data_IF_364165402580
#
_entry.id   IF_364165402580
#
_cell.length_a   1.000
_cell.length_b   1.000
_cell.length_c   1.000
_cell.angle_alpha   90.00
_cell.angle_beta   90.00
_cell.angle_gamma   90.00
#
_symmetry.space_group_name_H-M   'P 1'
#
loop_
_entity.id
_entity.type
_entity.pdbx_description
1 polymer ?
#
# COMPACT_ATOMS: atom_id res chain seq x y z
N UNK A 1 -4.26 -9.67 -18.22
CA UNK A 1 -4.21 -10.78 -18.17
C UNK A 1 -4.10 -11.91 -17.02
N UNK A 2 -2.80 -11.87 -16.21
CA UNK A 2 -2.51 -12.69 -15.10
C UNK A 2 -3.66 -12.40 -14.18
N UNK A 3 -4.03 -10.98 -13.40
CA UNK A 3 -5.07 -10.83 -12.76
C UNK A 3 -6.46 -11.32 -13.34
N UNK A 4 -6.64 -11.59 -14.38
CA UNK A 4 -7.84 -11.83 -14.89
C UNK A 4 -8.20 -13.00 -14.43
N UNK A 5 -7.19 -13.73 -14.70
CA UNK A 5 -7.14 -15.43 -14.68
C UNK A 5 -7.40 -15.80 -12.66
N UNK A 6 -7.12 -15.22 -12.31
CA UNK A 6 -6.40 -15.20 -10.58
C UNK A 6 -8.21 -14.77 -9.72
N UNK A 7 -8.88 -14.03 -10.91
CA UNK A 7 -10.26 -13.79 -10.16
C UNK A 7 -10.89 -14.55 -10.66
N UNK A 8 -11.26 -15.00 -11.89
CA UNK A 8 -12.07 -16.38 -12.90
C UNK A 8 -11.54 -17.31 -11.15
N UNK A 9 -10.54 -17.75 -10.94
CA UNK A 9 -10.18 -19.21 -10.19
C UNK A 9 -11.17 -18.99 -8.95
N UNK A 10 -11.07 -17.42 -8.42
CA UNK A 10 -11.40 -17.04 -6.88
C UNK A 10 -12.97 -17.25 -7.27
N UNK A 11 -13.51 -16.52 -7.91
CA UNK A 11 -14.91 -16.87 -8.31
C UNK A 11 -15.54 -18.14 -8.34
N UNK A 12 -14.74 -19.08 -9.43
CA UNK A 12 -14.88 -20.31 -9.40
C UNK A 12 -15.33 -21.28 -8.19
N UNK A 13 -13.86 -20.84 -6.90
CA UNK A 13 -13.69 -21.56 -5.97
C UNK A 13 -15.46 -20.77 -4.77
N UNK A 14 -15.36 -19.51 -4.90
CA UNK A 14 -16.54 -19.24 -4.25
C UNK A 14 -17.82 -20.17 -4.37
N UNK A 15 -18.07 -20.07 -5.97
CA UNK A 15 -19.49 -20.75 -6.72
C UNK A 15 -19.24 -22.05 -5.85
N UNK A 16 -18.55 -23.39 -5.95
CA UNK A 16 -18.15 -24.35 -5.10
C UNK A 16 -18.40 -24.58 -3.78
N UNK A 17 -17.88 -23.53 -3.59
CA UNK A 17 -17.71 -23.64 -2.03
C UNK A 17 -19.41 -23.24 -1.07
N UNK A 18 -20.29 -22.50 -2.24
CA UNK A 18 -21.58 -22.09 -1.85
C UNK A 18 -22.49 -23.19 -2.10
N UNK A 19 -22.39 -23.77 -3.16
CA UNK A 19 -23.16 -24.80 -3.77
C UNK A 19 -22.61 -26.17 -2.97
N UNK A 20 -21.72 -26.51 -1.68
CA UNK A 20 -21.81 -27.57 -1.56
C UNK A 20 -22.28 -28.14 -0.31
N UNK A 21 -23.34 -28.53 -0.56
CA UNK A 21 -24.40 -29.08 0.10
C UNK A 21 -23.67 -30.52 1.47
N UNK A 22 -24.24 -30.05 2.95
CA UNK A 22 -23.65 -30.87 3.93
C UNK A 22 -24.49 -31.35 4.95
N UNK A 23 -24.64 -32.53 4.65
CA UNK A 23 -25.48 -33.91 5.42
C UNK A 23 -25.08 -33.45 7.02
N UNK A 24 -24.30 -33.58 7.63
CA UNK A 24 -23.82 -33.60 8.98
C UNK A 24 -23.79 -32.23 9.34
N UNK A 25 -24.04 -32.31 11.00
CA UNK A 25 -24.15 -31.19 11.78
C UNK A 25 -22.86 -30.92 11.79
N UNK A 26 -21.67 -31.95 12.03
CA UNK A 26 -19.90 -31.35 12.07
C UNK A 26 -19.50 -30.77 10.79
N UNK A 27 -19.84 -30.98 9.97
CA UNK A 27 -19.73 -30.36 8.74
C UNK A 27 -20.16 -29.01 8.43
N UNK A 28 -21.47 -28.47 8.84
CA UNK A 28 -21.71 -27.47 9.12
C UNK A 28 -21.15 -26.27 9.24
N UNK A 29 -20.76 -26.90 10.62
CA UNK A 29 -20.09 -26.18 11.40
C UNK A 29 -18.50 -25.40 10.54
N UNK A 30 -18.15 -26.55 9.99
CA UNK A 30 -16.46 -27.19 9.22
C UNK A 30 -17.35 -25.91 7.95
N UNK A 31 -18.37 -25.40 7.38
CA UNK A 31 -18.80 -25.53 6.32
C UNK A 31 -18.42 -23.71 6.49
N UNK A 32 -19.63 -23.86 7.57
CA UNK A 32 -19.48 -21.91 8.14
C UNK A 32 -18.02 -21.47 8.36
N UNK A 33 -16.93 -22.07 8.85
CA UNK A 33 -15.74 -21.34 9.12
C UNK A 33 -15.24 -21.19 8.01
N UNK A 34 -15.06 -21.97 7.03
CA UNK A 34 -14.28 -22.17 5.37
C UNK A 34 -15.21 -21.10 4.89
N UNK A 35 -16.41 -20.58 4.44
CA UNK A 35 -16.98 -19.48 4.16
C UNK A 35 -16.29 -17.99 4.64
N UNK A 36 -16.42 -18.19 6.21
CA UNK A 36 -15.80 -17.22 6.93
C UNK A 36 -14.29 -16.57 6.38
N UNK A 37 -13.53 -17.96 6.43
CA UNK A 37 -12.17 -18.21 6.41
C UNK A 37 -11.90 -16.98 5.08
N UNK A 38 -12.39 -17.88 3.93
CA UNK A 38 -12.36 -17.54 3.05
C UNK A 38 -12.65 -16.09 2.62
N UNK A 39 -14.17 -15.49 2.91
CA UNK A 39 -14.34 -13.87 2.70
C UNK A 39 -13.33 -13.24 3.42
N UNK A 40 -12.38 -13.89 4.56
CA UNK A 40 -11.34 -12.74 5.35
C UNK A 40 -9.99 -12.79 4.19
N UNK A 41 -9.96 -13.86 3.50
CA UNK A 41 -8.28 -13.77 2.24
C UNK A 41 -8.81 -13.06 1.37
N UNK A 42 -10.31 -12.72 0.84
CA UNK A 42 -11.19 -11.80 -0.08
C UNK A 42 -10.61 -10.27 0.07
N UNK A 43 -10.90 -10.24 1.47
CA UNK A 43 -10.93 -8.98 2.51
C UNK A 43 -9.66 -8.27 1.99
N UNK A 44 -8.68 -9.53 2.29
CA UNK A 44 -7.42 -8.82 2.40
C UNK A 44 -6.45 -8.50 1.47
N UNK A 45 -7.02 -9.45 0.04
CA UNK A 45 -6.52 -9.31 -1.16
C UNK A 45 -7.16 -8.30 -1.29
N UNK A 46 -8.46 -7.34 -0.97
CA UNK A 46 -8.90 -6.30 -1.82
C UNK A 46 -8.05 -5.40 -1.33
N UNK A 47 -7.57 -5.29 0.33
CA UNK A 47 -7.06 -4.43 0.77
C UNK A 47 -5.49 -4.05 0.20
N UNK A 48 -4.59 -5.12 0.31
CA UNK A 48 -3.22 -5.54 -0.69
C UNK A 48 -3.55 -4.36 -2.01
N UNK A 49 -4.86 -4.68 -2.87
CA UNK A 49 -4.52 -4.02 -4.06
C UNK A 49 -5.14 -2.88 -3.96
N UNK A 50 -5.94 -2.24 -3.11
CA UNK A 50 -6.17 -0.63 -2.61
C UNK A 50 -5.16 -0.09 -2.10
N UNK A 51 -4.48 -0.42 -1.09
CA UNK A 51 -3.17 0.34 -0.67
C UNK A 51 -2.21 0.19 -2.10
N UNK A 52 -1.69 -0.54 -2.63
CA UNK A 52 -1.29 -0.67 -4.20
C UNK A 52 -1.46 0.67 -5.06
N UNK A 53 -2.76 0.90 -5.64
CA UNK A 53 -3.47 1.37 -6.43
C UNK A 53 -3.92 3.07 -5.75
N UNK A 54 -3.83 3.41 -4.29
CA UNK A 54 -3.73 4.77 -3.71
C UNK A 54 -2.47 5.38 -3.60
N UNK A 55 -1.97 5.63 -4.97
CA UNK A 55 -1.04 6.88 -4.99
C UNK A 55 -1.63 8.39 -4.60
N UNK A 56 -1.07 8.96 -4.36
CA UNK A 56 -1.15 10.51 -4.37
C UNK A 56 -1.66 10.81 -5.65
N UNK A 57 -2.67 11.67 -5.68
CA UNK A 57 -3.31 12.02 -6.92
C UNK A 57 -2.04 13.23 -7.08
N UNK A 58 -1.69 13.58 -8.68
CA UNK A 58 -1.15 14.24 -9.46
C UNK A 58 0.04 15.17 -8.87
N UNK A 59 -1.92 16.15 -9.10
CA UNK A 59 -2.41 17.37 -8.31
C UNK A 59 -2.19 17.53 -7.37
N UNK A 60 -2.13 17.00 -5.97
CA UNK A 60 -1.44 17.39 -5.32
C UNK A 60 0.13 17.21 -4.61
N UNK A 61 0.47 16.40 -5.71
CA UNK A 61 2.49 16.79 -6.08
C UNK A 61 2.26 17.61 -6.27
N UNK A 62 1.77 18.29 -7.85
CA UNK A 62 2.11 19.45 -8.16
C UNK A 62 1.74 20.72 -6.35
N UNK A 63 0.98 20.53 -5.80
CA UNK A 63 0.79 21.57 -5.10
C UNK A 63 1.65 21.60 -4.62
N UNK A 64 2.12 20.52 -3.47
CA UNK A 64 2.98 20.55 -2.78
C UNK A 64 4.55 21.03 -3.34
N UNK A 65 5.20 20.85 -4.46
CA UNK A 65 6.05 21.60 -5.50
C UNK A 65 5.71 22.89 -5.44
N UNK A 66 5.02 23.06 -6.01
CA UNK A 66 4.80 24.20 -6.13
C UNK A 66 4.30 25.32 -5.38
N UNK A 67 4.11 25.00 -3.67
CA UNK A 67 4.02 25.63 -2.82
C UNK A 67 5.70 25.56 -2.27
N UNK A 68 6.28 24.57 -2.09
CA UNK A 68 7.28 24.97 -1.59
C UNK A 68 8.44 25.65 -2.52
N UNK A 69 8.39 25.87 -3.94
CA UNK A 69 8.89 26.59 -5.18
C UNK A 69 8.64 28.28 -4.36
N UNK A 70 7.33 28.66 -4.21
CA UNK A 70 6.97 29.61 -3.62
C UNK A 70 7.36 30.23 -1.94
N UNK A 71 7.41 28.85 -1.43
CA UNK A 71 8.07 29.31 -0.12
C UNK A 71 9.83 29.69 -0.47
N UNK A 72 10.34 28.78 -0.97
CA UNK A 72 11.88 29.15 -0.74
C UNK A 72 11.86 30.22 -1.16
N UNK A 73 11.20 31.00 -2.54
CA UNK A 73 10.88 32.11 -3.33
C UNK A 73 10.90 33.27 -2.74
N UNK A 74 10.06 32.93 -1.62
CA UNK A 74 9.59 34.13 -0.70
C UNK A 74 10.72 34.67 0.15
N UNK A 75 11.02 33.77 0.73
CA UNK A 75 12.28 33.55 1.18
C UNK A 75 13.60 34.55 1.44
N UNK A 76 13.84 34.69 -0.64
CA UNK A 76 14.64 35.34 -0.68
C UNK A 76 14.20 37.11 -1.18
N UNK A 77 12.68 37.12 -0.86
CA UNK A 77 12.23 38.59 -0.46
C UNK A 77 12.90 39.51 0.40
N UNK A 78 13.28 38.88 1.96
CA UNK A 78 13.68 39.16 2.73
C UNK A 78 15.22 40.19 2.84
N UNK A 79 14.85 41.23 3.20
CA UNK A 79 16.07 42.40 3.83
C UNK A 79 16.52 41.44 4.85
N UNK A 80 17.55 41.29 4.60
CA UNK A 80 18.93 40.88 5.62
C UNK A 80 20.36 41.41 5.86
N UNK A 81 20.52 42.12 6.78
CA UNK A 81 21.65 42.57 6.86
C UNK A 81 22.86 42.06 6.74
N UNK A 82 22.79 40.87 6.88
CA UNK A 82 24.11 39.61 6.80
C UNK A 82 23.68 38.70 5.60
N UNK A 83 24.22 38.42 4.37
CA UNK A 83 23.92 37.30 3.91
C UNK A 83 24.05 36.23 4.49
N UNK A 84 25.01 35.90 5.33
CA UNK A 84 25.38 34.42 5.65
C UNK A 84 23.91 34.07 6.52
N UNK A 85 23.30 35.09 7.79
CA UNK A 85 22.12 34.77 8.16
C UNK A 85 21.04 34.32 7.58
N UNK A 86 20.90 35.02 6.57
CA UNK A 86 20.00 34.53 5.11
C UNK A 86 19.97 33.21 4.58
N UNK A 87 21.33 33.33 4.52
CA UNK A 87 21.97 31.96 4.24
C UNK A 87 20.84 30.23 4.85
N UNK A 88 21.48 30.28 5.86
CA UNK A 88 21.52 29.78 6.88
C UNK A 88 20.03 29.41 7.20
N UNK A 89 19.21 30.72 6.99
CA UNK A 89 17.27 30.69 7.19
C UNK A 89 16.97 30.06 6.34
N UNK A 90 17.11 30.37 4.79
CA UNK A 90 16.53 29.72 3.95
C UNK A 90 17.02 28.35 3.63
N UNK A 91 18.28 28.13 4.21
CA UNK A 91 18.76 26.46 4.37
C UNK A 91 17.88 25.60 5.05
N UNK A 92 17.69 25.95 6.35
CA UNK A 92 16.81 25.71 7.17
C UNK A 92 15.33 25.14 7.07
N UNK A 93 14.82 26.53 6.02
CA UNK A 93 13.45 26.25 5.92
C UNK A 93 13.48 25.29 4.37
N UNK A 94 14.43 25.30 3.82
CA UNK A 94 14.63 24.20 2.39
C UNK A 94 14.85 23.06 2.83
N UNK A 95 15.38 22.85 3.91
CA UNK A 95 15.58 21.19 4.79
C UNK A 95 14.32 20.99 5.31
N UNK A 96 13.78 21.98 5.98
CA UNK A 96 11.90 20.95 6.55
C UNK A 96 11.10 21.17 5.30
N UNK A 97 11.12 21.83 4.30
CA UNK A 97 10.45 21.65 3.56
C UNK A 97 10.66 20.41 2.00
N UNK A 98 12.20 19.70 2.62
CA UNK A 98 12.75 18.40 1.86
C UNK A 98 12.72 17.97 2.55
N UNK A 99 12.53 17.40 4.44
CA UNK A 99 12.12 16.62 4.35
C UNK A 99 10.58 16.18 4.82
N UNK A 100 9.87 17.29 4.54
CA UNK A 100 8.20 16.94 4.57
C UNK A 100 7.89 16.37 3.39
N UNK A 101 8.32 16.65 1.89
CA UNK A 101 8.45 16.31 0.69
C UNK A 101 8.90 14.35 0.62
N UNK A 102 10.06 14.52 1.24
CA UNK A 102 10.41 13.32 1.74
C UNK A 102 9.63 12.23 2.25
N UNK A 103 9.52 12.83 3.66
CA UNK A 103 7.83 12.10 4.29
C UNK A 103 6.56 11.43 3.27
N UNK A 104 6.29 12.64 2.47
CA UNK A 104 5.05 12.11 1.38
C UNK A 104 5.31 11.08 0.72
N UNK A 105 6.53 11.01 0.48
CA UNK A 105 7.34 10.27 -1.05
C UNK A 105 7.36 9.06 -0.36
N UNK A 106 8.23 8.72 1.01
CA UNK A 106 8.08 7.64 1.70
C UNK A 106 6.79 7.22 2.15
N UNK A 107 5.27 7.54 2.51
CA UNK A 107 4.81 7.35 2.84
C UNK A 107 3.70 6.85 1.66
N UNK A 108 3.57 7.69 0.45
CA UNK A 108 3.15 7.74 -0.55
C UNK A 108 3.28 6.20 -1.36
N UNK A 109 4.08 5.70 -0.77
CA UNK A 109 4.26 4.17 -1.80
C UNK A 109 5.21 3.06 -0.82
N UNK A 110 4.23 3.02 0.22
CA UNK A 110 4.80 2.16 1.41
C UNK A 110 5.54 0.89 1.08
N UNK A 111 5.18 0.27 -0.40
CA UNK A 111 5.38 -0.90 -1.15
C UNK A 111 6.92 -0.56 -2.39
N UNK A 112 6.89 0.09 -2.50
CA UNK A 112 8.34 0.75 -3.34
C UNK A 112 9.32 1.40 -2.58
N UNK A 113 10.86 0.26 -2.47
CA UNK A 113 11.44 0.34 -1.29
C UNK A 113 11.90 -0.82 -0.93
N UNK A 114 13.60 -0.79 -0.26
CA UNK A 114 13.80 -1.96 0.28
C UNK A 114 13.33 -2.75 1.71
N UNK A 115 12.18 -1.30 2.37
CA UNK A 115 11.51 -2.15 2.93
C UNK A 115 9.85 -2.21 2.08
N UNK A 116 10.00 -3.13 1.26
CA UNK A 116 8.68 -3.77 0.37
C UNK A 116 8.56 -5.05 1.25
N UNK A 117 7.21 -5.24 1.43
CA UNK A 117 7.23 -6.56 2.61
C UNK A 117 7.16 -7.80 1.13
N UNK A 118 8.17 -8.18 1.47
CA UNK A 118 8.56 -9.31 0.81
C UNK A 118 7.32 -10.83 0.58
N UNK A 119 7.86 -11.12 -0.89
CA UNK A 119 7.17 -12.38 -1.23
C UNK A 119 7.11 -13.51 -0.59
N UNK A 120 8.35 -13.34 0.40
CA UNK A 120 8.32 -14.76 1.28
C UNK A 120 7.32 -15.46 2.25
N UNK A 121 6.74 -14.58 2.78
CA UNK A 121 5.59 -15.17 3.80
C UNK A 121 4.77 -15.80 2.74
N UNK A 122 4.39 -15.55 1.60
CA UNK A 122 2.91 -16.48 0.36
C UNK A 122 4.05 -17.81 0.15
N UNK A 123 5.47 -17.59 -0.27
CA UNK A 123 6.06 -18.67 -0.71
C UNK A 123 6.21 -19.99 0.76
N UNK A 124 6.24 -19.27 2.13
CA UNK A 124 6.42 -20.46 3.11
C UNK A 124 4.91 -20.90 3.30
N UNK A 125 3.96 -20.36 3.11
CA UNK A 125 2.80 -21.13 2.83
C UNK A 125 2.45 -21.93 1.97
N UNK A 126 2.78 -21.80 0.79
CA UNK A 126 2.94 -22.08 -0.26
C UNK A 126 3.53 -23.82 -0.71
N UNK A 127 5.13 -23.84 -0.19
CA UNK A 127 5.86 -24.88 0.15
C UNK A 127 5.30 -25.24 1.11
N UNK A 128 5.02 -25.31 2.38
CA UNK A 128 5.00 -25.72 3.81
C UNK A 128 3.25 -26.54 3.81
N UNK A 129 2.47 -25.72 3.42
CA UNK A 129 1.39 -25.50 3.43
C UNK A 129 -0.01 -26.59 2.48
N UNK A 130 0.19 -26.03 1.28
CA UNK A 130 -0.16 -26.10 -0.38
C UNK A 130 0.70 -27.58 -0.90
N UNK A 131 1.56 -27.84 -0.56
CA UNK A 131 1.99 -28.47 -1.17
C UNK A 131 1.83 -30.02 -0.33
N UNK A 132 1.41 -31.08 -0.96
CA UNK A 132 1.17 -31.90 -0.44
C UNK A 132 2.41 -32.89 0.17
N UNK A 133 2.70 -33.52 1.44
CA UNK A 133 3.97 -34.14 1.93
C UNK A 133 3.46 -35.50 1.16
N UNK A 134 5.04 -35.91 0.45
CA UNK A 134 4.90 -37.63 -0.13
C UNK A 134 4.22 -38.15 0.48
#
# INVERSE_FOLDING_TARGET
MANDQERVLLTQFQDKLLHTEVSSLSQQVLHGQAIETFNKLVELRRQRIESISVSVPGVLWAAVLIGALITIAFSYGFIVVSLRLHAVLTGLLALMVGVMVFVIAALDHPYLGEVSVSADAYQVVLDKVMVPTP
#
